data_IF_396951337074
#
_entry.id   IF_396951337074
#
_cell.length_a   1.000
_cell.length_b   1.000
_cell.length_c   1.000
_cell.angle_alpha   90.00
_cell.angle_beta   90.00
_cell.angle_gamma   90.00
#
_symmetry.space_group_name_H-M   'P 1'
#
loop_
_entity.id
_entity.type
_entity.pdbx_description
1 polymer ?
#
# COMPACT_ATOMS: atom_id res chain seq x y z
N UNK A 1 -67.40 -5.91 -56.08
CA UNK A 1 -66.94 -5.45 -54.95
C UNK A 1 -66.51 -6.01 -53.59
N UNK A 2 -65.19 -6.47 -53.71
CA UNK A 2 -64.86 -7.04 -52.34
C UNK A 2 -63.03 -7.02 -52.49
N UNK A 3 -62.93 -6.05 -51.54
CA UNK A 3 -61.33 -5.89 -51.11
C UNK A 3 -60.64 -6.62 -49.99
N UNK A 4 -59.33 -7.00 -50.58
CA UNK A 4 -58.74 -7.53 -49.54
C UNK A 4 -57.29 -6.85 -49.32
N UNK A 5 -57.50 -5.69 -48.12
CA UNK A 5 -56.16 -6.22 -47.27
C UNK A 5 -54.71 -5.56 -47.31
N UNK A 6 -54.58 -4.51 -46.57
CA UNK A 6 -53.37 -3.74 -46.22
C UNK A 6 -52.22 -4.55 -45.49
N UNK A 7 -51.30 -4.43 -46.50
CA UNK A 7 -50.29 -4.87 -46.28
C UNK A 7 -49.48 -4.07 -45.22
N UNK A 8 -49.27 -4.17 -43.80
CA UNK A 8 -48.59 -3.52 -43.04
C UNK A 8 -47.30 -4.59 -42.79
N UNK A 9 -46.29 -3.42 -42.96
CA UNK A 9 -44.77 -3.86 -43.07
C UNK A 9 -44.57 -3.37 -41.51
N UNK A 10 -44.46 -4.48 -40.97
CA UNK A 10 -43.63 -4.23 -39.32
C UNK A 10 -42.51 -3.85 -39.71
N UNK A 11 -41.69 -2.14 -40.16
CA UNK A 11 -40.57 -2.06 -40.14
C UNK A 11 -39.68 -2.33 -38.58
N UNK A 12 -39.52 -3.19 -38.25
CA UNK A 12 -38.06 -3.26 -37.54
C UNK A 12 -37.64 -1.88 -36.81
N UNK A 13 -38.66 -1.46 -35.66
CA UNK A 13 -37.74 -0.88 -34.46
C UNK A 13 -36.71 -1.36 -33.91
N UNK A 14 -35.78 -2.11 -34.44
CA UNK A 14 -34.52 -1.82 -33.65
C UNK A 14 -33.51 -1.05 -34.09
N UNK A 15 -33.84 0.17 -32.87
CA UNK A 15 -33.02 1.27 -33.14
C UNK A 15 -32.04 0.48 -32.14
N UNK A 16 -30.67 0.41 -32.57
CA UNK A 16 -29.34 -0.02 -32.27
C UNK A 16 -28.55 1.32 -31.24
N UNK A 17 -29.42 0.68 -29.73
CA UNK A 17 -28.46 1.80 -28.62
C UNK A 17 -26.96 1.29 -29.35
N UNK A 18 -26.60 1.81 -29.91
CA UNK A 18 -25.47 1.71 -30.30
C UNK A 18 -24.33 2.97 -30.00
N UNK A 19 -23.55 2.41 -28.42
CA UNK A 19 -22.70 3.46 -27.99
C UNK A 19 -22.91 4.42 -26.98
N UNK A 20 -23.85 4.50 -26.01
CA UNK A 20 -24.15 5.30 -24.87
C UNK A 20 -23.45 4.70 -23.52
N UNK A 21 -22.00 4.69 -23.18
CA UNK A 21 -21.18 4.15 -22.31
C UNK A 21 -21.87 4.37 -20.69
N UNK A 22 -22.10 3.81 -19.91
CA UNK A 22 -22.86 3.74 -18.84
C UNK A 22 -21.64 4.25 -17.87
N UNK A 23 -22.40 4.37 -17.09
CA UNK A 23 -21.36 4.87 -15.35
C UNK A 23 -20.68 4.45 -15.07
N UNK A 24 -21.35 3.03 -14.73
CA UNK A 24 -20.57 1.81 -14.30
C UNK A 24 -19.50 1.73 -14.98
N UNK A 25 -19.47 1.49 -16.63
CA UNK A 25 -18.54 1.28 -17.55
C UNK A 25 -17.17 2.31 -17.23
N UNK A 26 -17.55 3.57 -17.58
CA UNK A 26 -16.92 4.46 -17.27
C UNK A 26 -15.97 4.48 -15.82
N UNK A 27 -16.52 4.35 -14.56
CA UNK A 27 -16.14 3.99 -13.73
C UNK A 27 -15.08 2.59 -13.62
N UNK A 28 -15.75 1.21 -14.50
CA UNK A 28 -14.45 0.43 -14.33
C UNK A 28 -13.06 0.80 -15.60
N UNK A 29 -13.28 1.33 -15.68
CA UNK A 29 -12.17 2.09 -17.20
C UNK A 29 -11.60 2.78 -16.15
N UNK A 30 -12.04 3.51 -15.35
CA UNK A 30 -11.42 4.13 -14.29
C UNK A 30 -10.51 3.81 -13.66
N UNK A 31 -10.86 2.55 -12.93
CA UNK A 31 -10.31 1.81 -12.18
C UNK A 31 -9.36 1.06 -12.76
N UNK A 32 -9.56 0.48 -13.88
CA UNK A 32 -8.37 -0.14 -14.78
C UNK A 32 -7.53 0.81 -14.94
N UNK A 33 -7.35 1.83 -15.49
CA UNK A 33 -6.34 2.97 -15.55
C UNK A 33 -5.73 3.34 -14.51
N UNK A 34 -6.33 3.50 -13.28
CA UNK A 34 -5.47 3.53 -12.01
C UNK A 34 -4.75 2.50 -11.54
N UNK A 35 -5.29 1.16 -11.74
CA UNK A 35 -4.32 0.25 -11.54
C UNK A 35 -3.14 -0.20 -12.23
N UNK A 36 -3.64 -0.21 -13.37
CA UNK A 36 -2.16 0.19 -15.04
C UNK A 36 -1.42 1.77 -14.32
N UNK A 37 -1.71 2.21 -13.81
CA UNK A 37 -0.92 3.75 -13.49
C UNK A 37 0.40 2.66 -12.17
N UNK A 38 -0.71 1.78 -11.02
CA UNK A 38 -0.02 1.44 -10.08
C UNK A 38 1.27 0.50 -10.57
N UNK A 39 0.88 -0.31 -11.42
CA UNK A 39 1.57 -1.23 -12.02
C UNK A 39 2.60 -1.15 -12.77
N UNK A 40 2.46 0.35 -13.50
CA UNK A 40 3.60 0.97 -14.20
C UNK A 40 5.07 1.30 -13.26
N UNK A 41 4.50 2.10 -12.13
CA UNK A 41 5.26 2.60 -11.03
C UNK A 41 6.36 1.03 -10.67
N UNK A 42 4.97 0.09 -10.39
CA UNK A 42 5.84 -0.93 -9.35
C UNK A 42 6.76 -1.73 -10.61
N UNK A 43 6.51 -1.80 -11.69
CA UNK A 43 7.47 -2.76 -12.67
C UNK A 43 8.76 -2.04 -13.10
N UNK A 44 8.54 -0.42 -12.75
CA UNK A 44 9.26 0.49 -13.10
C UNK A 44 10.75 -0.21 -11.89
N UNK A 45 10.23 0.11 -10.60
CA UNK A 45 11.16 -0.23 -9.87
C UNK A 45 11.38 -2.20 -9.93
N UNK A 46 10.28 -3.03 -10.14
CA UNK A 46 10.99 -4.05 -10.59
C UNK A 46 12.11 -4.37 -11.39
N UNK A 47 11.90 -3.70 -12.36
CA UNK A 47 13.10 -3.88 -14.15
C UNK A 47 13.88 -2.83 -14.22
N UNK A 48 13.84 -1.92 -13.27
CA UNK A 48 15.01 -0.46 -13.70
C UNK A 48 14.28 -0.05 -14.85
N UNK A 49 12.87 0.48 -15.01
CA UNK A 49 12.67 0.84 -16.20
C UNK A 49 11.78 2.35 -15.87
N UNK A 50 12.43 2.74 -16.86
CA UNK A 50 11.76 4.55 -16.84
C UNK A 50 10.28 4.43 -16.59
N UNK A 51 9.43 5.29 -15.95
CA UNK A 51 7.96 5.14 -16.18
C UNK A 51 7.38 5.37 -17.28
N UNK A 52 6.18 4.63 -17.54
CA UNK A 52 5.33 4.67 -18.67
C UNK A 52 4.59 6.59 -19.01
N UNK A 53 3.67 5.86 -17.88
CA UNK A 53 2.13 6.95 -17.46
C UNK A 53 2.93 8.35 -16.90
N UNK A 54 2.54 9.76 -17.39
CA UNK A 54 3.49 10.56 -16.78
C UNK A 54 2.08 11.22 -15.19
N UNK A 55 2.59 11.79 -14.10
CA UNK A 55 1.88 11.60 -13.71
C UNK A 55 0.61 13.31 -14.18
N UNK A 56 1.67 14.31 -15.24
CA UNK A 56 0.47 15.27 -15.76
C UNK A 56 -0.16 15.05 -16.74
N UNK A 57 -0.23 13.39 -17.65
CA UNK A 57 -1.26 12.53 -18.35
C UNK A 57 -2.40 12.61 -17.34
N UNK A 58 -2.40 12.17 -16.04
CA UNK A 58 -3.30 11.75 -15.10
C UNK A 58 -3.91 12.91 -14.46
N UNK A 59 -3.76 14.26 -14.28
CA UNK A 59 -3.95 15.50 -13.57
C UNK A 59 -5.26 15.86 -13.77
N UNK A 60 -6.18 15.63 -15.21
CA UNK A 60 -7.11 15.94 -15.00
C UNK A 60 -8.04 14.97 -14.94
N UNK A 61 -7.59 12.95 -14.57
CA UNK A 61 -8.20 11.75 -14.22
C UNK A 61 -9.32 12.16 -12.80
N UNK A 62 -10.19 11.71 -12.74
CA UNK A 62 -10.85 11.60 -11.83
C UNK A 62 -10.01 10.19 -11.12
N UNK A 63 -10.30 10.24 -9.27
CA UNK A 63 -9.76 9.00 -8.86
C UNK A 63 -10.97 8.14 -8.56
N UNK A 64 -10.41 7.22 -8.72
CA UNK A 64 -11.68 5.83 -8.57
C UNK A 64 -12.52 5.66 -7.18
N UNK A 65 -13.72 5.50 -7.41
CA UNK A 65 -14.82 5.89 -6.47
C UNK A 65 -14.58 4.74 -5.18
N UNK A 66 -14.98 4.68 -3.85
CA UNK A 66 -14.91 4.45 -3.01
C UNK A 66 -15.68 2.76 -3.19
N UNK A 67 -14.53 1.33 -2.52
CA UNK A 67 -15.19 0.04 -3.15
C UNK A 67 -16.55 -0.13 -3.04
N UNK A 68 -16.98 0.14 -1.37
CA UNK A 68 -18.10 0.25 -1.17
C UNK A 68 -19.08 0.45 -2.03
N UNK A 69 -19.33 1.60 -2.25
CA UNK A 69 -19.95 2.61 -3.01
C UNK A 69 -20.12 2.27 -4.49
N UNK A 70 -18.48 1.56 -5.15
CA UNK A 70 -18.77 1.06 -6.08
C UNK A 70 -19.78 -0.53 -6.05
N UNK A 71 -19.37 -1.90 -5.31
CA UNK A 71 -20.18 -2.66 -4.74
C UNK A 71 -21.80 -2.60 -4.65
N UNK A 72 -22.16 -1.86 -4.01
CA UNK A 72 -23.24 -0.69 -4.20
C UNK A 72 -24.15 -0.39 -5.34
N UNK A 73 -23.21 0.05 -6.33
CA UNK A 73 -23.97 0.60 -7.36
C UNK A 73 -24.53 2.25 -7.40
N UNK A 74 -23.55 2.68 -6.59
CA UNK A 74 -24.31 3.84 -6.13
C UNK A 74 -23.44 5.30 -7.46
N UNK A 75 -23.58 4.74 -8.68
CA UNK A 75 -23.12 5.67 -9.66
C UNK A 75 -23.90 6.72 -9.78
N UNK A 76 -23.24 7.68 -9.23
CA UNK A 76 -24.44 9.09 -9.81
C UNK A 76 -23.68 9.82 -11.19
N UNK A 77 -25.00 10.41 -11.74
CA UNK A 77 -24.63 10.45 -13.18
C UNK A 77 -24.33 11.63 -12.84
N UNK A 78 -22.86 11.89 -13.79
CA UNK A 78 -22.16 13.19 -13.61
C UNK A 78 -22.96 14.36 -14.54
N UNK A 79 -22.78 15.72 -13.95
CA UNK A 79 -23.59 16.00 -14.72
C UNK A 79 -22.75 16.57 -15.94
N UNK A 80 -23.24 16.39 -17.36
CA UNK A 80 -22.39 16.46 -18.48
C UNK A 80 -22.25 18.21 -18.42
N UNK A 81 -20.97 18.01 -19.17
CA UNK A 81 -20.23 19.67 -19.01
C UNK A 81 -20.96 20.86 -20.21
N UNK A 82 -22.35 20.13 -20.47
CA UNK A 82 -23.13 20.74 -21.43
C UNK A 82 -24.33 21.51 -20.48
N UNK A 83 -24.42 20.44 -19.12
CA UNK A 83 -25.67 21.05 -18.31
C UNK A 83 -25.17 22.22 -17.52
N UNK A 84 -26.17 23.50 -17.68
CA UNK A 84 -26.22 24.20 -17.11
C UNK A 84 -26.11 24.36 -16.00
N UNK A 85 -25.14 25.05 -14.56
CA UNK A 85 -25.25 24.05 -13.52
C UNK A 85 -26.53 24.64 -11.98
N UNK A 86 -27.24 25.81 -12.97
CA UNK A 86 -28.41 26.45 -12.48
C UNK A 86 -29.58 25.12 -12.09
N UNK A 87 -29.70 24.28 -13.18
CA UNK A 87 -30.49 23.07 -13.55
C UNK A 87 -30.52 22.00 -12.47
N UNK A 88 -29.12 21.64 -12.10
CA UNK A 88 -29.28 20.79 -10.99
C UNK A 88 -29.29 21.60 -9.40
N UNK A 89 -29.30 22.65 -9.19
CA UNK A 89 -29.74 23.30 -7.76
C UNK A 89 -31.22 22.70 -7.00
N UNK A 90 -31.94 22.57 -7.84
CA UNK A 90 -33.20 22.59 -7.60
C UNK A 90 -34.17 21.61 -7.22
N UNK A 91 -33.46 20.75 -6.95
CA UNK A 91 -34.72 19.00 -6.84
C UNK A 91 -33.70 18.25 -6.49
N UNK A 92 -32.23 18.18 -5.56
CA UNK A 92 -32.04 17.09 -4.77
C UNK A 92 -31.29 18.05 -3.50
N UNK A 93 -32.16 17.43 -2.31
CA UNK A 93 -31.08 17.94 -1.41
C UNK A 93 -29.72 17.81 -1.14
N UNK A 94 -28.98 18.94 -0.52
CA UNK A 94 -28.03 19.35 -0.46
C UNK A 94 -26.92 18.07 0.09
N UNK A 95 -26.96 16.70 0.00
CA UNK A 95 -25.65 15.91 0.16
C UNK A 95 -24.89 16.70 -0.16
N UNK A 96 -23.39 16.97 0.31
CA UNK A 96 -21.99 17.64 0.10
C UNK A 96 -21.58 16.59 -1.02
N UNK A 97 -21.99 16.66 -2.10
CA UNK A 97 -21.39 16.02 -3.58
C UNK A 97 -19.64 16.93 -3.06
N UNK A 98 -18.63 15.97 -2.51
CA UNK A 98 -17.38 16.24 -2.00
C UNK A 98 -16.52 16.25 -3.81
N UNK A 99 -16.54 17.10 -4.39
CA UNK A 99 -15.94 17.25 -5.32
C UNK A 99 -14.99 15.67 -5.76
N UNK A 100 -14.89 14.74 -6.57
CA UNK A 100 -14.10 13.82 -6.49
C UNK A 100 -12.43 14.11 -7.10
N UNK A 101 -11.74 13.82 -6.37
CA UNK A 101 -10.50 14.14 -6.54
C UNK A 101 -10.04 13.94 -7.98
N UNK A 102 -9.14 14.63 -8.22
CA UNK A 102 -8.47 14.25 -9.75
C UNK A 102 -7.20 14.42 -9.31
N UNK A 103 -6.13 13.68 -10.59
CA UNK A 103 -4.93 13.59 -10.66
C UNK A 103 -4.42 12.20 -9.34
N UNK A 104 -3.27 11.88 -9.33
CA UNK A 104 -2.61 11.73 -8.08
C UNK A 104 -2.74 12.14 -6.81
N UNK A 105 -2.87 11.43 -5.54
CA UNK A 105 -2.60 11.77 -4.58
C UNK A 105 -1.68 11.41 -3.93
N UNK A 106 -1.12 12.00 -2.44
CA UNK A 106 -0.61 11.62 -1.55
C UNK A 106 -1.12 11.16 -0.43
N UNK A 107 -2.26 11.36 -0.06
CA UNK A 107 -2.98 11.17 1.45
C UNK A 107 -3.96 9.42 1.21
N UNK A 108 -3.97 8.76 2.40
CA UNK A 108 -4.69 7.63 2.12
C UNK A 108 -5.84 7.64 2.66
N UNK A 109 -6.98 7.33 1.58
CA UNK A 109 -8.21 7.65 1.82
C UNK A 109 -9.29 6.99 2.14
N UNK A 110 -8.59 5.40 1.99
CA UNK A 110 -9.78 4.28 2.09
C UNK A 110 -8.85 2.79 2.30
N UNK A 111 -9.90 1.98 2.87
CA UNK A 111 -9.30 0.60 2.49
C UNK A 111 -8.63 -0.16 1.15
N UNK A 112 -9.41 0.24 0.43
CA UNK A 112 -8.73 -0.25 -1.31
C UNK A 112 -7.59 0.26 -1.74
N UNK A 113 -7.47 -0.77 -2.97
CA UNK A 113 -5.88 -0.15 -3.45
C UNK A 113 -5.56 0.59 -3.63
N UNK A 114 -6.73 1.36 -4.25
CA UNK A 114 -6.97 2.87 -4.48
C UNK A 114 -6.86 4.06 -3.64
N UNK A 115 -7.10 3.35 -2.21
CA UNK A 115 -7.37 4.14 -0.76
C UNK A 115 -5.73 4.61 -0.20
N UNK A 116 -5.20 3.49 0.38
CA UNK A 116 -4.21 2.94 0.81
C UNK A 116 -3.05 3.00 -0.12
N UNK A 117 -3.10 2.25 -1.30
CA UNK A 117 -1.55 1.64 -2.04
C UNK A 117 -1.31 2.91 -3.31
N UNK A 118 -2.10 3.26 -3.86
CA UNK A 118 -2.42 4.36 -4.93
C UNK A 118 -1.63 5.77 -4.86
N UNK A 119 -1.82 6.30 -3.34
CA UNK A 119 -0.70 7.41 -3.20
C UNK A 119 0.80 7.26 -2.99
N UNK A 120 0.95 6.01 -2.88
CA UNK A 120 2.35 5.11 -2.33
C UNK A 120 2.69 5.12 -3.59
N UNK A 121 2.30 4.70 -4.68
CA UNK A 121 2.75 3.98 -5.95
C UNK A 121 2.32 5.61 -6.80
N UNK A 122 2.16 6.64 -6.26
CA UNK A 122 2.53 8.03 -6.71
C UNK A 122 4.00 8.28 -6.35
N UNK A 123 4.35 8.46 -5.08
CA UNK A 123 5.26 8.58 -4.18
C UNK A 123 6.90 7.70 -4.93
N UNK A 124 6.21 6.54 -5.17
CA UNK A 124 7.04 5.65 -5.53
C UNK A 124 7.86 6.31 -7.30
N UNK A 125 7.10 6.67 -8.19
CA UNK A 125 7.26 7.82 -9.38
C UNK A 125 7.74 8.69 -9.11
N UNK A 126 7.70 9.74 -7.96
CA UNK A 126 8.94 10.30 -8.54
C UNK A 126 10.38 9.73 -8.05
N UNK A 127 10.30 9.06 -6.89
CA UNK A 127 11.47 8.17 -6.04
C UNK A 127 12.11 7.63 -7.48
N UNK A 128 11.58 7.22 -8.64
CA UNK A 128 11.97 5.93 -9.49
C UNK A 128 12.58 7.72 -10.61
N UNK A 129 11.95 8.59 -10.86
CA UNK A 129 12.75 9.54 -11.80
C UNK A 129 13.47 10.01 -11.00
N UNK A 130 13.53 10.83 -9.93
CA UNK A 130 14.79 11.17 -8.94
C UNK A 130 16.14 10.12 -9.04
N UNK A 131 15.74 9.08 -9.20
CA UNK A 131 17.14 7.78 -9.31
C UNK A 131 17.59 7.59 -10.60
N UNK A 132 16.74 7.78 -11.45
CA UNK A 132 17.15 7.97 -12.94
C UNK A 132 17.55 9.02 -13.48
N UNK A 133 17.32 9.92 -12.59
CA UNK A 133 18.00 11.46 -13.15
C UNK A 133 19.24 11.66 -12.41
N UNK A 134 19.65 11.31 -11.23
CA UNK A 134 20.35 10.98 -10.45
C UNK A 134 22.09 10.00 -11.38
N UNK A 135 21.29 9.44 -11.89
CA UNK A 135 22.22 8.07 -12.49
C UNK A 135 22.40 8.15 -13.78
N UNK A 136 21.87 8.93 -14.34
CA UNK A 136 21.50 9.70 -15.74
C UNK A 136 23.03 9.79 -16.54
N UNK A 137 23.40 8.53 -17.76
CA UNK A 137 25.06 8.58 -17.57
C UNK A 137 25.77 10.20 -17.96
N UNK A 138 24.98 10.95 -18.52
CA UNK A 138 25.54 12.09 -19.23
C UNK A 138 25.24 13.31 -18.10
N UNK A 139 23.86 13.30 -17.49
CA UNK A 139 23.61 14.39 -16.82
C UNK A 139 22.99 14.42 -15.37
N UNK A 140 23.22 13.17 -14.73
CA UNK A 140 23.37 12.62 -13.30
C UNK A 140 24.50 13.48 -12.24
N UNK A 141 26.20 12.92 -12.65
CA UNK A 141 26.68 13.65 -11.51
C UNK A 141 27.54 14.58 -11.77
N UNK A 142 27.52 15.26 -13.17
CA UNK A 142 28.04 16.71 -13.73
C UNK A 142 27.69 17.61 -14.40
N UNK A 143 26.25 17.58 -14.17
CA UNK A 143 24.81 17.98 -14.84
C UNK A 143 24.13 19.15 -14.30
N UNK A 144 23.79 18.65 -13.61
CA UNK A 144 22.64 19.19 -12.14
C UNK A 144 23.58 19.85 -10.96
N UNK A 145 23.43 21.16 -9.89
CA UNK A 145 23.60 21.42 -9.33
C UNK A 145 23.16 20.09 -7.78
N UNK A 146 23.98 19.52 -6.69
CA UNK A 146 23.45 18.79 -5.67
C UNK A 146 22.31 19.50 -5.02
N UNK A 147 22.29 20.72 -4.92
CA UNK A 147 21.20 21.65 -4.28
C UNK A 147 19.61 21.38 -5.15
N UNK A 148 19.64 21.24 -6.38
CA UNK A 148 18.32 20.95 -7.02
C UNK A 148 18.12 19.14 -6.36
N UNK A 149 18.85 18.37 -6.57
CA UNK A 149 18.52 16.99 -6.42
C UNK A 149 18.00 17.06 -5.03
N UNK A 150 18.94 17.44 -3.77
CA UNK A 150 18.40 17.61 -2.79
C UNK A 150 16.95 18.23 -2.45
N UNK A 151 16.96 19.29 -3.18
CA UNK A 151 14.95 20.04 -3.23
C UNK A 151 14.23 19.32 -3.54
N UNK A 152 14.22 18.24 -4.72
CA UNK A 152 13.35 17.61 -5.07
C UNK A 152 13.12 16.34 -4.10
N UNK A 153 14.51 15.65 -3.59
CA UNK A 153 14.19 14.61 -2.52
C UNK A 153 13.87 15.27 -1.16
N UNK A 154 13.69 16.76 -0.71
CA UNK A 154 13.39 17.15 0.37
C UNK A 154 11.16 16.93 0.39
N UNK A 155 11.07 17.58 -1.35
CA UNK A 155 9.35 17.80 -1.54
C UNK A 155 9.01 16.19 -1.59
N UNK A 156 9.76 15.05 -2.00
CA UNK A 156 9.22 13.76 -1.85
C UNK A 156 9.30 13.49 -0.22
N UNK A 157 10.17 13.57 0.55
CA UNK A 157 9.89 13.24 1.41
C UNK A 157 8.33 14.39 2.13
N UNK A 158 8.23 15.43 2.15
CA UNK A 158 7.10 15.64 2.73
C UNK A 158 6.03 15.46 2.21
N UNK A 159 5.90 14.40 0.96
CA UNK A 159 4.56 13.54 0.14
C UNK A 159 4.63 12.29 1.15
N UNK A 160 5.86 11.91 1.61
CA UNK A 160 5.91 10.90 2.20
C UNK A 160 4.69 11.00 3.67
N UNK A 161 5.34 12.30 4.34
CA UNK A 161 5.11 12.98 5.58
C UNK A 161 3.23 12.85 5.63
N UNK A 162 2.98 13.41 4.10
CA UNK A 162 1.38 13.80 3.93
C UNK A 162 0.67 12.12 4.12
N UNK A 163 1.54 11.28 3.61
CA UNK A 163 0.51 9.95 3.83
C UNK A 163 0.49 9.40 5.45
N UNK A 164 1.95 9.69 5.94
CA UNK A 164 2.14 9.48 7.18
C UNK A 164 0.74 10.10 7.96
N UNK A 165 0.51 10.97 7.83
CA UNK A 165 -0.17 11.99 8.91
C UNK A 165 -1.64 12.02 7.82
N UNK A 166 -1.97 11.21 6.75
CA UNK A 166 -3.47 10.71 6.40
C UNK A 166 -3.30 9.31 7.10
N UNK A 167 -2.52 8.96 7.20
CA UNK A 167 -2.83 7.15 7.06
C UNK A 167 -3.17 7.23 8.73
N UNK A 168 -2.62 7.97 9.87
CA UNK A 168 -2.98 8.51 10.87
C UNK A 168 -4.23 8.85 11.35
N UNK A 169 -4.63 9.87 9.94
CA UNK A 169 -5.93 10.13 11.08
C UNK A 169 -7.25 9.18 10.28
N UNK A 170 -6.46 8.33 8.82
CA UNK A 170 -7.90 7.71 8.50
C UNK A 170 -7.74 6.70 9.36
N UNK A 171 -7.00 6.00 10.01
CA UNK A 171 -6.88 4.80 11.40
C UNK A 171 -7.61 5.76 11.97
N UNK A 172 -7.35 6.69 13.28
CA UNK A 172 -8.29 7.55 13.94
C UNK A 172 -10.18 7.50 13.55
N UNK A 173 -10.07 7.51 12.23
CA UNK A 173 -11.48 8.15 12.17
C UNK A 173 -12.57 6.38 12.17
N UNK A 174 -11.76 5.35 11.65
CA UNK A 174 -12.00 4.29 11.35
C UNK A 174 -11.93 3.23 12.29
N UNK A 175 -11.26 3.40 13.32
CA UNK A 175 -11.34 2.56 14.93
C UNK A 175 -11.90 3.32 16.03
N UNK A 176 -12.12 4.86 15.66
CA UNK A 176 -12.92 6.18 16.36
C UNK A 176 -14.14 5.43 16.61
N UNK A 177 -15.16 5.31 15.22
CA UNK A 177 -16.41 5.15 15.06
C UNK A 177 -17.34 4.09 16.15
N UNK A 178 -16.55 3.01 16.86
CA UNK A 178 -16.66 2.51 17.36
C UNK A 178 -17.35 2.68 18.61
N UNK A 179 -16.73 3.50 19.50
CA UNK A 179 -16.47 3.70 21.26
C UNK A 179 -17.63 5.55 21.05
N UNK A 180 -17.97 5.67 20.10
CA UNK A 180 -19.14 6.42 20.54
C UNK A 180 -20.49 6.36 20.53
N UNK A 181 -20.98 5.04 19.99
CA UNK A 181 -21.94 3.93 20.23
C UNK A 181 -22.77 3.29 21.15
N UNK A 182 -21.76 3.51 22.11
CA UNK A 182 -22.11 3.07 23.69
C UNK A 182 -22.53 4.15 24.84
N UNK A 183 -22.88 5.36 24.37
CA UNK A 183 -22.56 6.65 25.47
C UNK A 183 -24.03 6.79 25.64
N UNK A 184 -24.90 6.59 24.72
CA UNK A 184 -25.95 7.92 24.54
C UNK A 184 -27.22 6.85 24.70
N UNK A 185 -27.51 5.75 25.18
CA UNK A 185 -28.85 5.08 26.07
C UNK A 185 -28.85 5.50 27.86
N UNK A 186 -28.71 6.73 28.20
CA UNK A 186 -28.78 6.80 29.75
C UNK A 186 -29.83 8.48 29.77
N UNK A 187 -31.26 8.12 28.53
CA UNK A 187 -31.90 9.26 29.43
C UNK A 187 -32.80 8.72 29.78
N UNK A 188 -33.04 9.59 31.54
CA UNK A 188 -33.71 9.47 32.70
C UNK A 188 -35.09 9.98 32.03
N UNK A 189 -35.78 9.31 32.52
CA UNK A 189 -37.34 9.66 32.46
C UNK A 189 -37.89 8.88 33.95
N UNK A 190 -37.86 9.85 35.36
CA UNK A 190 -38.76 9.64 36.53
C UNK A 190 -40.40 10.16 35.76
N UNK A 191 -41.32 8.90 36.03
CA UNK A 191 -42.50 9.42 36.77
C UNK A 191 -42.92 8.41 37.57
N UNK A 192 -43.57 8.20 38.28
CA UNK A 192 -44.37 8.03 39.44
C UNK A 192 -45.96 7.43 39.33
N UNK A 193 -45.96 5.81 39.45
CA UNK A 193 -47.58 5.88 39.59
C UNK A 193 -47.68 4.47 40.70
N UNK A 194 -48.39 4.72 41.45
CA UNK A 194 -48.71 2.95 42.13
C UNK A 194 -49.45 2.04 41.73
N UNK A 195 -48.81 1.08 41.75
CA UNK A 195 -49.77 -0.55 41.97
C UNK A 195 -48.75 -1.99 42.49
N UNK A 196 -49.58 -2.99 42.82
CA UNK A 196 -49.35 -3.56 44.11
C UNK A 196 -48.81 -5.18 43.36
N UNK A 197 -47.95 -5.46 43.96
CA UNK A 197 -47.13 -7.07 44.08
C UNK A 197 -47.81 -8.08 43.51
N UNK A 198 -47.57 -8.72 43.19
CA UNK A 198 -47.91 -10.45 42.99
C UNK A 198 -46.48 -11.13 41.81
N UNK A 199 -46.47 -12.42 42.74
CA UNK A 199 -45.45 -13.50 42.79
C UNK A 199 -44.92 -14.29 41.00
N UNK A 200 -43.34 -14.44 41.22
CA UNK A 200 -43.03 -15.76 40.53
C UNK A 200 -42.01 -15.40 39.24
N UNK A 201 -41.03 -15.20 39.49
CA UNK A 201 -40.50 -16.18 38.46
C UNK A 201 -39.07 -16.39 38.51
N UNK A 202 -37.86 -17.17 39.14
CA UNK A 202 -36.70 -17.20 39.19
C UNK A 202 -35.84 -17.45 37.90
N UNK A 203 -35.18 -15.83 37.97
CA UNK A 203 -33.90 -15.30 36.86
C UNK A 203 -33.39 -16.80 37.23
N UNK A 204 -32.74 -17.17 35.97
CA UNK A 204 -31.49 -17.81 35.61
C UNK A 204 -31.08 -17.10 35.61
N UNK A 205 -29.72 -16.85 36.20
CA UNK A 205 -28.56 -16.04 36.07
C UNK A 205 -27.57 -17.26 35.52
N UNK A 206 -27.53 -17.18 33.92
CA UNK A 206 -26.51 -18.06 33.17
C UNK A 206 -25.18 -16.89 34.09
N UNK A 207 -24.65 -17.74 34.77
CA UNK A 207 -23.61 -17.63 35.14
C UNK A 207 -22.28 -18.80 34.03
N UNK A 208 -21.81 -17.57 33.22
CA UNK A 208 -21.45 -18.14 32.26
C UNK A 208 -20.74 -16.69 30.78
N UNK A 209 -19.62 -16.26 31.57
CA UNK A 209 -19.01 -15.56 30.59
C UNK A 209 -18.16 -14.83 31.35
N UNK A 210 -17.50 -15.32 32.25
CA UNK A 210 -15.86 -15.04 32.82
C UNK A 210 -15.03 -15.95 32.47
N UNK A 211 -14.83 -15.70 30.88
CA UNK A 211 -13.85 -16.29 30.06
C UNK A 211 -14.16 -16.48 28.74
N UNK A 212 -14.08 -14.77 28.62
CA UNK A 212 -13.45 -14.43 27.20
C UNK A 212 -13.17 -12.51 27.21
N UNK A 213 -12.40 -11.97 28.12
CA UNK A 213 -12.04 -11.07 27.89
C UNK A 213 -10.79 -10.84 26.30
N UNK A 214 -11.30 -10.60 25.21
CA UNK A 214 -10.48 -10.57 24.15
C UNK A 214 -11.76 -9.73 23.08
N UNK A 215 -11.85 -8.55 23.28
CA UNK A 215 -12.53 -8.03 22.37
C UNK A 215 -12.94 -8.13 20.72
N UNK A 216 -13.72 -9.11 20.78
CA UNK A 216 -14.15 -9.44 19.39
C UNK A 216 -13.91 -8.46 18.53
N UNK A 217 -12.59 -8.29 17.97
CA UNK A 217 -12.78 -7.08 16.91
C UNK A 217 -13.64 -7.23 15.60
N UNK A 218 -13.88 -6.02 14.91
CA UNK A 218 -15.23 -6.31 13.64
C UNK A 218 -14.11 -6.36 12.48
N UNK A 219 -14.76 -7.28 11.66
CA UNK A 219 -14.36 -7.30 10.49
C UNK A 219 -13.50 -5.99 9.61
N UNK A 220 -14.26 -4.97 10.07
CA UNK A 220 -13.36 -3.47 9.53
C UNK A 220 -12.44 -2.66 10.47
N UNK A 221 -12.52 -3.02 11.79
CA UNK A 221 -10.92 -3.46 12.23
C UNK A 221 -9.89 -3.72 11.83
N UNK A 222 -10.01 -5.37 12.10
CA UNK A 222 -9.12 -6.52 11.11
C UNK A 222 -8.54 -5.40 9.93
N UNK A 223 -9.77 -4.87 9.11
CA UNK A 223 -9.00 -4.05 7.62
C UNK A 223 -8.43 -3.06 7.95
N UNK A 224 -8.73 -2.28 8.57
CA UNK A 224 -7.67 -1.10 8.89
C UNK A 224 -6.86 -1.34 9.63
N UNK A 225 -6.45 -2.52 10.46
CA UNK A 225 -4.92 -2.88 10.71
C UNK A 225 -4.35 -3.36 9.48
N UNK A 226 -5.07 -4.16 9.27
CA UNK A 226 -4.04 -4.50 7.92
C UNK A 226 -3.67 -3.30 6.97
N UNK A 227 -4.06 -2.63 6.69
CA UNK A 227 -4.30 -1.33 5.48
C UNK A 227 -3.03 -0.21 6.41
N UNK A 228 -2.78 -0.81 7.48
CA UNK A 228 -2.38 0.32 8.39
C UNK A 228 -0.58 -0.08 8.31
N UNK A 229 -1.01 -1.89 8.58
CA UNK A 229 0.48 -2.13 8.33
C UNK A 229 1.32 -2.00 7.11
N UNK A 230 0.44 -2.61 6.01
CA UNK A 230 0.81 -2.37 4.86
C UNK A 230 1.33 -0.99 4.59
N UNK A 231 0.61 -0.26 4.48
CA UNK A 231 0.95 1.03 4.33
C UNK A 231 1.88 1.89 4.89
N UNK A 232 1.92 1.33 6.16
CA UNK A 232 3.11 2.16 7.21
C UNK A 232 4.61 0.92 6.38
N UNK A 233 4.50 0.00 6.16
CA UNK A 233 5.55 -0.74 5.87
C UNK A 233 5.95 -0.28 4.40
N UNK A 234 5.27 -0.03 2.92
CA UNK A 234 5.38 0.51 2.00
C UNK A 234 6.18 1.88 1.91
N UNK A 235 5.32 2.59 3.26
CA UNK A 235 6.28 4.21 3.13
C UNK A 235 7.60 4.27 3.96
N UNK A 236 7.79 2.96 4.85
CA UNK A 236 9.34 3.23 5.05
C UNK A 236 10.09 2.48 3.93
N UNK A 237 9.87 1.72 3.30
CA UNK A 237 10.67 1.36 2.21
C UNK A 237 10.71 2.43 1.37
N UNK A 238 9.49 3.14 0.61
CA UNK A 238 9.92 4.24 0.15
C UNK A 238 10.73 5.27 0.73
N UNK A 239 10.69 5.47 1.88
CA UNK A 239 11.84 6.05 2.74
C UNK A 239 13.45 5.76 2.57
N UNK A 240 13.48 4.37 2.85
CA UNK A 240 14.58 3.93 2.49
C UNK A 240 15.29 3.61 1.06
N UNK A 241 14.05 3.44 -0.25
CA UNK A 241 14.78 4.30 -1.71
C UNK A 241 15.01 5.30 -2.03
N UNK A 242 14.48 6.05 -0.83
CA UNK A 242 14.34 7.91 -1.37
C UNK A 242 16.21 7.92 -0.74
N UNK A 243 16.87 7.61 0.20
CA UNK A 243 17.41 7.89 1.12
C UNK A 243 19.12 6.54 0.30
N UNK A 244 19.06 5.79 0.24
CA UNK A 244 19.61 4.86 0.57
C UNK A 244 19.82 4.23 -1.55
N UNK A 245 21.04 3.24 -1.23
CA UNK A 245 21.35 3.02 -2.37
C UNK A 245 20.45 1.55 -3.22
N UNK A 246 20.29 1.70 -3.96
CA UNK A 246 18.78 0.41 -4.67
C UNK A 246 19.93 -0.62 -5.04
N UNK A 247 21.14 -0.87 -5.23
CA UNK A 247 21.74 -1.86 -6.06
C UNK A 247 22.43 -2.50 -4.59
N UNK A 248 22.15 -4.20 -4.36
CA UNK A 248 22.41 -4.62 -2.91
C UNK A 248 24.02 -5.29 -2.82
N UNK A 249 24.50 -5.00 -4.48
CA UNK A 249 25.99 -5.04 -4.35
C UNK A 249 26.56 -4.15 -4.25
N UNK A 250 26.45 -2.99 -4.27
CA UNK A 250 26.73 -1.28 -3.95
C UNK A 250 26.47 -1.35 -2.78
N UNK A 251 25.21 -1.70 -2.14
CA UNK A 251 25.41 -1.76 -0.91
C UNK A 251 25.98 -2.00 0.20
N UNK A 252 26.63 -3.60 -0.13
CA UNK A 252 27.30 -3.90 0.37
C UNK A 252 28.92 -3.64 0.43
N UNK A 253 29.03 -3.17 -0.59
CA UNK A 253 30.59 -2.81 -0.92
C UNK A 253 30.99 -1.66 -0.47
N UNK A 254 30.42 -0.35 -0.45
CA UNK A 254 30.33 0.55 0.62
C UNK A 254 31.40 1.31 0.08
N UNK A 255 31.64 1.45 -1.03
CA UNK A 255 32.94 2.21 -1.34
C UNK A 255 33.43 3.69 -1.46
N UNK A 256 31.81 4.36 -1.07
CA UNK A 256 31.93 5.46 -0.52
C UNK A 256 31.56 6.17 1.05
N UNK A 257 31.23 5.14 1.78
CA UNK A 257 31.32 5.21 3.03
C UNK A 257 30.08 5.34 3.80
N UNK A 258 29.14 5.25 3.12
CA UNK A 258 27.64 5.58 3.33
C UNK A 258 27.70 5.33 4.14
N UNK A 259 27.99 4.05 4.91
CA UNK A 259 27.84 3.15 5.96
C UNK A 259 28.19 4.19 7.27
N UNK A 260 29.04 5.38 7.50
CA UNK A 260 29.31 6.45 8.07
C UNK A 260 28.67 7.42 7.92
N UNK A 261 27.66 7.73 7.17
CA UNK A 261 27.12 8.59 7.06
C UNK A 261 25.72 8.88 8.00
N UNK A 262 25.03 9.90 7.96
CA UNK A 262 23.40 10.52 8.71
C UNK A 262 22.82 9.70 7.95
N UNK A 263 22.83 9.80 6.90
CA UNK A 263 21.22 8.72 5.68
C UNK A 263 21.47 7.64 5.96
N UNK A 264 23.04 6.71 6.36
CA UNK A 264 22.58 5.35 6.86
C UNK A 264 21.98 5.28 8.16
N UNK A 265 22.09 6.04 8.71
CA UNK A 265 21.53 5.46 9.99
C UNK A 265 20.33 6.10 10.61
N UNK A 266 20.02 7.18 9.52
CA UNK A 266 18.22 7.10 8.84
C UNK A 266 17.21 6.10 8.95
N UNK A 267 17.99 5.47 7.47
CA UNK A 267 17.73 4.48 6.61
C UNK A 267 17.58 3.43 7.37
N UNK A 268 19.16 3.27 8.38
CA UNK A 268 18.97 1.97 9.41
C UNK A 268 17.64 2.01 10.41
N UNK A 269 17.26 3.23 10.93
CA UNK A 269 15.71 3.19 11.56
C UNK A 269 14.95 2.96 10.86
N UNK A 270 14.20 3.23 9.57
CA UNK A 270 13.67 2.96 8.86
C UNK A 270 13.22 1.51 8.34
N UNK A 271 14.61 0.48 7.95
CA UNK A 271 13.91 -0.74 8.22
C UNK A 271 13.90 -1.16 9.33
N UNK A 272 14.53 -0.90 10.61
CA UNK A 272 13.57 -1.74 11.47
C UNK A 272 12.13 -1.13 11.62
N UNK A 273 11.68 -0.34 11.74
CA UNK A 273 10.15 0.70 11.72
C UNK A 273 9.51 -0.18 10.39
N UNK A 274 10.05 -0.50 9.40
CA UNK A 274 9.36 -1.44 8.02
C UNK A 274 9.11 -3.00 8.67
N UNK A 275 10.23 -3.32 9.72
CA UNK A 275 10.17 -4.81 9.50
C UNK A 275 8.75 -5.10 11.01
N UNK A 276 8.81 -3.84 11.89
CA UNK A 276 7.92 -3.70 12.91
C UNK A 276 6.43 -3.96 12.02
N UNK A 277 6.39 -3.25 11.17
CA UNK A 277 5.04 -3.16 10.50
C UNK A 277 5.11 -4.08 9.94
N UNK A 278 5.67 -5.15 9.70
CA UNK A 278 5.84 -6.47 8.93
C UNK A 278 5.17 -7.78 10.51
N UNK A 279 5.75 -7.26 11.30
CA UNK A 279 5.39 -7.87 12.40
C UNK A 279 3.54 -7.56 12.56
N UNK A 280 3.42 -6.71 12.42
CA UNK A 280 1.78 -6.37 12.84
C UNK A 280 1.07 -7.19 11.28
N UNK A 281 1.65 -6.80 10.35
CA UNK A 281 0.97 -7.64 8.87
C UNK A 281 0.77 -9.08 9.55
N UNK A 282 2.19 -9.83 9.76
CA UNK A 282 1.77 -11.33 10.51
C UNK A 282 1.38 -11.55 11.19
N UNK A 283 0.55 -10.61 12.55
CA UNK A 283 -0.66 -10.51 12.99
C UNK A 283 -1.80 -10.75 12.56
N UNK A 284 -2.01 -10.35 11.60
CA UNK A 284 -3.60 -10.08 11.02
C UNK A 284 -3.67 -10.56 9.43
N UNK A 285 -2.92 -11.01 9.00
CA UNK A 285 -2.33 -11.99 7.29
C UNK A 285 -1.12 -12.20 7.48
N UNK A 286 -1.18 -13.30 8.09
CA UNK A 286 -0.02 -14.29 8.83
C UNK A 286 0.68 -14.94 7.19
N UNK A 287 -0.50 -15.23 6.11
CA UNK A 287 -0.54 -15.52 4.64
C UNK A 287 0.04 -14.83 3.61
N UNK A 288 0.37 -13.27 4.56
CA UNK A 288 0.63 -12.38 3.43
C UNK A 288 -0.39 -12.10 2.13
N UNK A 289 -1.64 -12.54 2.39
CA UNK A 289 -2.78 -12.91 0.75
C UNK A 289 -3.53 -11.70 1.22
N UNK A 290 -3.22 -10.76 1.63
CA UNK A 290 -4.01 -9.25 1.03
C UNK A 290 -3.64 -8.86 -0.17
N UNK A 291 -2.02 -8.56 -0.46
CA UNK A 291 -1.75 -7.96 -1.50
C UNK A 291 0.00 -8.87 -2.10
N UNK A 292 -0.69 -10.39 -2.52
CA UNK A 292 0.65 -11.28 -2.85
C UNK A 292 1.48 -10.59 -3.84
N UNK A 293 0.28 -9.99 -5.01
CA UNK A 293 0.87 -9.47 -6.16
C UNK A 293 2.30 -8.70 -6.41
N UNK A 294 1.91 -7.61 -5.33
CA UNK A 294 2.74 -6.50 -5.04
C UNK A 294 3.74 -6.57 -4.02
N UNK A 295 3.12 -6.49 -2.83
CA UNK A 295 3.87 -6.89 -1.81
C UNK A 295 5.45 -7.58 -1.45
N UNK A 296 5.72 -8.26 -2.42
CA UNK A 296 7.15 -9.28 -2.34
C UNK A 296 8.32 -8.43 -2.64
N UNK A 297 8.02 -7.35 -3.62
CA UNK A 297 8.96 -6.28 -4.01
C UNK A 297 9.11 -5.54 -3.01
N UNK A 298 8.10 -4.75 -2.01
CA UNK A 298 8.94 -3.81 -0.94
C UNK A 298 9.22 -5.03 0.06
N UNK A 299 8.80 -6.18 0.45
CA UNK A 299 9.64 -6.79 1.45
C UNK A 299 10.79 -7.02 0.80
N UNK A 300 11.53 -7.67 0.21
CA UNK A 300 12.62 -7.77 -0.73
C UNK A 300 13.36 -6.20 -0.47
N UNK A 301 12.90 -4.95 -1.11
CA UNK A 301 13.57 -3.83 -0.69
C UNK A 301 13.80 -3.33 0.56
N UNK A 302 12.74 -3.44 1.66
CA UNK A 302 13.14 -3.52 2.50
C UNK A 302 13.89 -3.88 3.54
N UNK A 303 14.37 -5.65 3.19
CA UNK A 303 15.08 -6.17 3.90
C UNK A 303 16.81 -6.10 3.25
N UNK A 304 17.19 -5.41 2.39
CA UNK A 304 18.67 -5.46 2.05
C UNK A 304 19.40 -4.74 2.74
N UNK A 305 18.45 -3.46 3.45
CA UNK A 305 19.02 -2.85 4.50
C UNK A 305 19.81 -3.65 5.91
N UNK A 306 19.12 -4.35 6.26
CA UNK A 306 18.94 -5.10 7.29
C UNK A 306 20.09 -6.20 6.73
N UNK A 307 19.87 -6.51 6.07
CA UNK A 307 21.19 -7.63 5.17
C UNK A 307 22.48 -7.62 5.61
N UNK A 308 22.70 -6.07 4.78
CA UNK A 308 23.85 -5.16 5.17
C UNK A 308 24.08 -5.30 6.52
N UNK A 309 23.39 -4.68 7.28
CA UNK A 309 23.90 -4.42 8.59
C UNK A 309 23.89 -6.26 9.20
N UNK A 310 23.03 -6.66 9.28
CA UNK A 310 23.60 -8.41 10.00
C UNK A 310 24.74 -8.66 9.32
N UNK A 311 25.47 -8.58 8.07
CA UNK A 311 26.86 -8.93 7.44
C UNK A 311 28.08 -7.89 7.98
N UNK A 312 27.55 -7.02 8.12
CA UNK A 312 28.88 -5.81 8.84
C UNK A 312 28.96 -6.41 10.06
N UNK A 313 27.79 -6.00 11.05
CA UNK A 313 27.82 -6.65 12.38
C UNK A 313 28.04 -7.84 13.43
N UNK A 314 27.81 -8.70 12.25
CA UNK A 314 27.56 -9.60 12.90
C UNK A 314 27.15 -10.20 14.38
N UNK A 315 27.80 -10.68 15.30
CA UNK A 315 27.72 -10.86 16.62
C UNK A 315 27.71 -9.51 17.34
N UNK A 316 27.33 -8.31 17.08
CA UNK A 316 28.10 -6.94 17.53
C UNK A 316 26.49 -6.44 17.46
N UNK A 317 25.53 -7.39 16.18
CA UNK A 317 24.29 -7.03 15.64
C UNK A 317 23.25 -6.13 17.14
N UNK A 318 22.80 -5.34 17.41
CA UNK A 318 21.99 -4.59 17.76
C UNK A 318 20.76 -5.94 18.35
N UNK A 319 19.97 -6.04 20.01
CA UNK A 319 18.78 -7.11 19.69
C UNK A 319 17.26 -6.52 18.81
N UNK A 320 17.16 -5.58 18.67
CA UNK A 320 16.48 -5.01 17.63
C UNK A 320 16.51 -5.57 16.19
N UNK A 321 17.93 -5.07 15.44
CA UNK A 321 18.30 -5.61 14.35
C UNK A 321 17.91 -7.19 14.28
N UNK A 322 18.32 -7.94 15.10
CA UNK A 322 18.26 -9.49 15.40
C UNK A 322 16.76 -9.46 14.91
N UNK A 323 15.67 -8.90 16.03
CA UNK A 323 14.25 -9.14 15.91
C UNK A 323 13.61 -8.70 14.64
N UNK A 324 14.39 -7.82 13.84
CA UNK A 324 13.98 -6.95 12.74
C UNK A 324 14.05 -8.27 11.61
N UNK A 325 15.42 -8.63 11.57
CA UNK A 325 15.68 -9.57 10.72
C UNK A 325 14.78 -11.20 10.93
N UNK A 326 14.86 -11.49 11.66
CA UNK A 326 14.00 -12.59 12.46
C UNK A 326 12.86 -12.64 11.06
N UNK A 327 11.90 -11.15 11.87
CA UNK A 327 10.44 -11.13 11.53
C UNK A 327 10.78 -10.92 9.56
N UNK A 328 11.69 -10.21 9.32
CA UNK A 328 11.65 -10.07 7.90
C UNK A 328 11.89 -12.24 6.97
N UNK A 329 12.90 -13.05 7.60
CA UNK A 329 12.59 -14.13 7.53
C UNK A 329 11.31 -15.02 7.30
N UNK A 330 10.65 -14.67 8.43
CA UNK A 330 9.28 -15.29 8.27
C UNK A 330 8.39 -14.58 7.53
N UNK A 331 8.32 -13.34 7.32
CA UNK A 331 7.56 -12.71 6.10
C UNK A 331 7.90 -13.49 4.98
N UNK A 332 9.33 -13.52 4.37
CA UNK A 332 9.40 -14.08 3.19
C UNK A 332 9.19 -15.64 2.87
N UNK A 333 8.85 -16.56 4.18
CA UNK A 333 9.14 -18.12 3.94
C UNK A 333 7.40 -17.35 3.41
N UNK A 334 6.63 -16.90 4.61
CA UNK A 334 4.75 -16.68 4.45
C UNK A 334 4.95 -16.16 2.90
N UNK A 335 5.83 -15.65 2.09
CA UNK A 335 5.17 -15.00 0.82
C UNK A 335 5.44 -15.67 -0.05
N UNK A 336 6.63 -16.44 0.02
CA UNK A 336 6.83 -17.45 -0.67
C UNK A 336 5.68 -18.68 -1.04
N UNK A 337 4.93 -19.33 0.10
CA UNK A 337 4.48 -19.78 0.00
C UNK A 337 3.13 -19.67 -0.70
N UNK A 338 2.83 -18.40 -0.62
CA UNK A 338 1.34 -17.30 -1.16
C UNK A 338 1.84 -17.02 -2.62
N UNK A 339 2.90 -16.43 -2.83
CA UNK A 339 2.56 -16.24 -4.27
C UNK A 339 4.54 -17.12 -4.26
N UNK A 340 4.65 -17.61 -4.85
CA UNK A 340 5.45 -18.33 -5.44
C UNK A 340 6.72 -17.45 -6.25
N UNK A 341 7.59 -16.80 -5.98
CA UNK A 341 8.83 -16.12 -7.06
C UNK A 341 9.92 -17.07 -6.71
N UNK A 342 11.09 -16.62 -8.21
CA UNK A 342 12.35 -17.30 -7.65
C UNK A 342 12.82 -16.31 -6.70
N UNK A 343 13.09 -14.84 -7.04
CA UNK A 343 13.76 -13.79 -6.14
C UNK A 343 13.76 -14.02 -4.86
N UNK A 344 12.43 -14.41 -4.54
CA UNK A 344 11.79 -14.43 -2.73
C UNK A 344 12.46 -15.76 -2.21
N UNK A 345 12.43 -16.80 -3.02
CA UNK A 345 13.23 -18.47 -2.44
C UNK A 345 14.16 -17.97 -2.83
N UNK A 346 14.93 -17.33 -3.12
CA UNK A 346 16.69 -17.10 -3.64
C UNK A 346 16.92 -15.89 -2.29
N UNK A 347 15.80 -14.90 -2.26
CA UNK A 347 16.16 -14.04 -1.07
C UNK A 347 16.36 -14.30 0.60
N UNK A 348 14.92 -15.13 0.90
CA UNK A 348 14.66 -15.89 1.93
C UNK A 348 15.96 -17.15 2.72
N UNK A 349 16.77 -17.48 1.40
CA UNK A 349 17.85 -18.43 2.04
C UNK A 349 18.84 -17.57 1.77
N UNK A 350 19.52 -16.36 1.21
CA UNK A 350 20.64 -15.84 1.73
C UNK A 350 20.33 -14.72 3.50
N UNK A 351 19.13 -14.61 3.71
CA UNK A 351 19.02 -13.79 4.77
C UNK A 351 18.74 -14.67 5.95
N UNK A 352 18.71 -16.13 5.77
CA UNK A 352 19.06 -17.11 6.64
C UNK A 352 19.97 -17.35 6.59
N UNK A 353 21.18 -17.30 6.22
CA UNK A 353 22.32 -17.62 6.18
C UNK A 353 23.06 -16.11 6.96
N UNK A 354 22.57 -15.27 6.65
CA UNK A 354 23.40 -13.86 7.28
C UNK A 354 22.68 -13.92 8.99
N UNK A 355 21.41 -14.24 9.36
CA UNK A 355 20.55 -14.81 10.91
C UNK A 355 21.50 -15.43 11.60
N UNK A 356 21.70 -16.69 10.85
CA UNK A 356 22.80 -17.54 11.32
C UNK A 356 24.47 -17.24 11.99
N UNK A 357 24.76 -16.25 11.02
CA UNK A 357 25.99 -15.67 11.49
C UNK A 357 25.77 -14.91 12.49
N UNK A 358 25.10 -14.05 12.51
CA UNK A 358 24.44 -12.64 13.52
C UNK A 358 24.47 -13.75 15.18
N UNK A 359 23.74 -14.79 14.92
CA UNK A 359 23.77 -15.61 15.74
C UNK A 359 24.66 -16.05 16.51
N UNK A 360 26.01 -16.28 15.65
CA UNK A 360 27.67 -15.90 16.36
C UNK A 360 27.74 -18.29 15.86
N UNK A 361 26.70 -18.76 14.67
CA UNK A 361 27.21 -19.83 14.35
C UNK A 361 27.78 -19.60 13.35
N UNK A 362 29.23 -19.67 13.27
CA UNK A 362 29.77 -19.51 12.14
C UNK A 362 30.08 -20.82 11.32
N UNK A 363 30.08 -20.99 9.84
CA UNK A 363 30.08 -22.24 9.04
C UNK A 363 32.07 -21.96 8.40
N UNK A 364 32.60 -23.29 8.59
CA UNK A 364 33.52 -23.45 8.31
C UNK A 364 34.06 -22.97 6.83
N UNK A 365 33.17 -22.62 6.19
CA UNK A 365 33.28 -21.90 4.58
C UNK A 365 32.88 -20.49 4.27
N UNK A 366 32.91 -19.70 5.62
CA UNK A 366 32.42 -18.35 5.74
C UNK A 366 32.67 -17.60 4.56
N UNK A 367 33.97 -17.59 3.76
CA UNK A 367 34.45 -17.26 2.43
C UNK A 367 33.39 -17.41 1.63
N UNK A 368 33.33 -18.65 1.28
CA UNK A 368 32.08 -19.28 0.28
C UNK A 368 30.96 -19.01 0.27
N UNK A 369 30.49 -18.91 1.74
CA UNK A 369 28.59 -18.47 1.81
C UNK A 369 28.74 -16.92 1.39
N UNK A 370 29.92 -15.82 1.87
CA UNK A 370 29.23 -14.35 1.16
C UNK A 370 30.00 -14.64 -0.07
N UNK A 371 30.84 -15.48 -0.92
CA UNK A 371 30.94 -15.25 -2.19
C UNK A 371 29.45 -15.73 -3.20
N UNK A 372 28.94 -16.89 -2.64
CA UNK A 372 27.17 -17.39 -3.42
C UNK A 372 26.67 -16.34 -2.64
N UNK A 373 26.49 -15.59 -1.74
CA UNK A 373 25.56 -14.33 -1.39
C UNK A 373 25.69 -13.49 -2.30
N UNK A 374 26.93 -13.10 -2.74
CA UNK A 374 26.97 -11.85 -3.86
C UNK A 374 26.64 -12.32 -4.81
N UNK A 375 27.29 -13.36 -5.55
CA UNK A 375 26.40 -14.13 -6.78
C UNK A 375 25.28 -13.86 -6.90
N UNK A 376 24.71 -14.30 -6.20
CA UNK A 376 22.96 -14.46 -5.93
C UNK A 376 22.51 -13.11 -6.51
N UNK A 377 22.94 -12.12 -5.11
CA UNK A 377 22.67 -10.73 -4.98
C UNK A 377 22.65 -9.84 -6.33
N UNK A 378 23.60 -10.69 -6.98
CA UNK A 378 24.59 -9.82 -8.54
C UNK A 378 23.17 -10.07 -9.92
N UNK A 379 22.19 -11.08 -8.99
CA UNK A 379 21.41 -11.11 -10.15
C UNK A 379 20.17 -10.41 -10.16
N UNK A 380 20.53 -9.32 -9.34
CA UNK A 380 19.04 -8.36 -8.53
C UNK A 380 20.27 -6.71 -8.67
N UNK A 381 20.92 -6.33 -9.93
CA UNK A 381 21.44 -5.19 -9.93
C UNK A 381 20.54 -4.23 -10.34
N UNK A 382 20.61 -2.85 -9.75
CA UNK A 382 19.73 -1.78 -9.89
C UNK A 382 20.66 -0.50 -10.74
N UNK A 383 22.26 -0.97 -10.69
CA UNK A 383 22.64 0.17 -11.47
C UNK A 383 23.65 -0.37 -12.45
N UNK A 384 23.88 0.54 -13.22
CA UNK A 384 25.26 -0.14 -14.02
C UNK A 384 24.40 -0.58 -15.80
N UNK A 385 24.70 -2.23 -15.83
CA UNK A 385 24.38 -3.03 -16.62
C UNK A 385 23.15 -3.44 -15.97
N UNK A 386 22.60 -3.74 -15.13
CA UNK A 386 21.92 -4.12 -14.06
C UNK A 386 20.25 -3.73 -14.56
N UNK A 387 19.39 -4.87 -14.50
CA UNK A 387 18.02 -4.73 -15.20
C UNK A 387 16.92 -5.17 -14.34
N UNK A 388 18.11 -4.59 -12.54
CA UNK A 388 16.44 -4.91 -11.35
C UNK A 388 15.89 -6.23 -11.36
N UNK A 389 15.09 -7.24 -11.05
CA UNK A 389 14.98 -8.28 -10.87
C UNK A 389 14.60 -8.96 -12.29
N UNK A 390 14.32 -8.40 -13.12
CA UNK A 390 14.50 -9.62 -14.45
C UNK A 390 16.00 -10.30 -14.47
N UNK A 391 15.33 -11.71 -14.91
CA UNK A 391 15.78 -12.81 -15.19
C UNK A 391 14.92 -13.29 -16.33
#
# INVERSE_FOLDING_TARGET
MSAPENDSEGAEDQSEVSGLITEEEREERRRIWWLVYIVDRHLALCYNRPLFLLDIECDGLLQPMDDTAFQNGEFQPQPSPLTDPSVLASGSSASQSQSRARGPSFECNGHSIYGYFLPLMAILGEIVDLNHARNHPRFGVGFRSAREWDGQALEIERHLQLYEQSLKKFAQRSLGTHNTSTADEVEENHNDSIGPVDAGTPSVHSVHSVLTSASRMTESEIQTRIVMAYGTHVMHVLHILLTGKWDPINLLDDNDLWISSQGFITATGRAVSAAEAISHILEYDPGLEFMPFFFGIYLLQGSFLLLLIADKLQSEASPSVVRACETIVRAHEASVVTLNTEYQRNFSRVMRSALAQVRGRVPEDLAEQHHRRRELLSLYRWTGDGTGLAL
#
